data_IF_293491290290
#
_entry.id   IF_293491290290
#
_cell.length_a   1.000
_cell.length_b   1.000
_cell.length_c   1.000
_cell.angle_alpha   90.00
_cell.angle_beta   90.00
_cell.angle_gamma   90.00
#
_symmetry.space_group_name_H-M   'P 1'
#
loop_
_entity.id
_entity.type
_entity.pdbx_description
1 polymer ?
#
# COMPACT_ATOMS: atom_id res chain seq x y z
N UNK A 1 -6.91 6.07 -9.53
CA UNK A 1 -5.86 4.85 -9.34
C UNK A 1 -5.75 4.09 -10.52
N UNK A 2 -4.26 3.87 -10.80
CA UNK A 2 -3.86 2.88 -11.76
C UNK A 2 -3.15 1.72 -11.16
N UNK A 3 -4.43 0.64 -11.63
CA UNK A 3 -4.12 -0.66 -11.16
C UNK A 3 -3.33 -1.49 -12.52
N UNK A 4 -3.13 -0.56 -13.31
CA UNK A 4 -2.73 -1.33 -14.37
C UNK A 4 -1.02 -2.50 -14.56
N UNK A 5 -0.33 -2.16 -13.33
CA UNK A 5 0.92 -2.96 -13.25
C UNK A 5 0.23 -3.89 -12.37
N UNK A 6 -0.17 -4.00 -11.40
CA UNK A 6 -1.07 -4.71 -10.40
C UNK A 6 -1.58 -5.72 -11.33
N UNK A 7 -2.72 -5.51 -11.67
CA UNK A 7 -3.53 -6.68 -13.36
C UNK A 7 -2.60 -7.28 -13.98
N UNK A 8 -1.21 -6.18 -14.80
CA UNK A 8 -0.29 -7.18 -15.18
C UNK A 8 0.29 -8.60 -14.88
N UNK A 9 0.93 -7.98 -13.13
CA UNK A 9 1.52 -8.67 -12.45
C UNK A 9 0.82 -10.10 -12.15
N UNK A 10 -0.46 -9.95 -11.59
CA UNK A 10 -1.55 -11.09 -11.48
C UNK A 10 -1.31 -12.00 -12.88
N UNK A 11 -2.03 -11.04 -14.10
CA UNK A 11 -1.95 -11.57 -15.54
C UNK A 11 -0.82 -12.61 -15.60
N UNK A 12 0.53 -12.22 -15.12
CA UNK A 12 2.02 -13.02 -15.06
C UNK A 12 2.05 -14.00 -14.42
N UNK A 13 1.46 -13.99 -13.03
CA UNK A 13 1.73 -14.57 -11.72
C UNK A 13 0.98 -16.35 -12.29
N UNK A 14 -0.24 -15.71 -12.52
CA UNK A 14 -1.61 -16.64 -13.55
C UNK A 14 -0.98 -17.57 -15.09
N UNK A 15 -0.20 -16.71 -15.62
CA UNK A 15 0.63 -17.86 -17.09
C UNK A 15 1.78 -18.46 -16.68
N UNK A 16 2.30 -18.41 -15.48
CA UNK A 16 3.39 -19.13 -15.05
C UNK A 16 3.38 -20.73 -15.06
N UNK A 17 4.39 -21.33 -15.74
CA UNK A 17 4.16 -22.28 -15.69
C UNK A 17 4.82 -23.44 -14.84
N UNK A 18 4.13 -23.52 -14.16
CA UNK A 18 4.97 -23.97 -12.55
C UNK A 18 5.86 -25.83 -12.90
N UNK A 19 5.66 -25.92 -13.61
CA UNK A 19 6.69 -27.27 -13.96
C UNK A 19 8.09 -27.08 -14.22
N UNK A 20 7.98 -25.78 -14.40
CA UNK A 20 9.67 -25.24 -14.43
C UNK A 20 10.49 -24.51 -13.11
N UNK A 21 9.53 -25.02 -12.15
CA UNK A 21 10.14 -24.88 -11.03
C UNK A 21 9.91 -25.70 -10.16
N UNK A 22 10.98 -26.26 -8.87
CA UNK A 22 11.04 -26.72 -8.25
C UNK A 22 10.46 -26.51 -6.24
N UNK A 23 8.90 -25.72 -6.77
CA UNK A 23 8.22 -25.73 -5.67
C UNK A 23 7.85 -26.54 -4.08
N UNK A 24 8.20 -26.18 -2.95
CA UNK A 24 7.87 -26.94 -1.95
C UNK A 24 6.53 -25.85 -1.64
N UNK A 25 5.64 -27.12 -0.66
CA UNK A 25 4.29 -26.95 -0.45
C UNK A 25 4.09 -25.32 -0.05
N UNK A 26 5.06 -24.74 1.09
CA UNK A 26 5.76 -23.28 1.41
C UNK A 26 5.41 -22.90 0.16
N UNK A 27 6.24 -22.62 -0.59
CA UNK A 27 6.37 -21.73 -1.94
C UNK A 27 4.90 -21.50 -2.64
N UNK A 28 4.07 -22.94 -2.78
CA UNK A 28 2.77 -23.05 -3.37
C UNK A 28 1.76 -22.11 -2.67
N UNK A 29 1.96 -22.28 -1.34
CA UNK A 29 0.86 -21.45 -0.49
C UNK A 29 1.30 -19.83 -0.44
N UNK A 30 2.69 -19.64 -0.25
CA UNK A 30 2.68 -18.27 -0.68
C UNK A 30 2.31 -17.27 -1.69
N UNK A 31 2.83 -18.33 -2.99
CA UNK A 31 2.43 -17.69 -4.10
C UNK A 31 0.34 -17.61 -4.30
N UNK A 32 0.32 -18.64 -3.52
CA UNK A 32 -1.46 -18.52 -3.99
C UNK A 32 -2.12 -17.15 -2.98
N UNK A 33 -1.29 -17.20 -2.06
CA UNK A 33 -2.18 -16.08 -0.97
C UNK A 33 -1.76 -15.02 -1.46
N UNK A 34 -0.52 -14.63 -2.30
CA UNK A 34 0.01 -13.32 -2.54
C UNK A 34 -1.00 -13.40 -4.34
N UNK A 35 -1.19 -14.32 -4.93
CA UNK A 35 -2.02 -13.85 -5.92
C UNK A 35 -3.71 -13.29 -5.11
N UNK A 36 -4.11 -14.25 -4.45
CA UNK A 36 -5.24 -13.95 -3.95
C UNK A 36 -5.34 -12.39 -3.27
N UNK A 37 -4.27 -12.19 -2.67
CA UNK A 37 -4.61 -10.58 -1.85
C UNK A 37 -4.12 -9.45 -3.04
N UNK A 38 -3.46 -10.24 -3.91
CA UNK A 38 -3.96 -9.26 -5.30
C UNK A 38 -4.90 -9.01 -5.74
N UNK A 39 -5.28 -9.98 -6.12
CA UNK A 39 -6.83 -9.93 -6.70
C UNK A 39 -7.60 -9.40 -5.73
N UNK A 40 -7.82 -9.48 -4.60
CA UNK A 40 -8.74 -8.94 -3.70
C UNK A 40 -8.19 -7.19 -3.34
N UNK A 41 -7.11 -6.61 -3.87
CA UNK A 41 -6.88 -5.24 -3.98
C UNK A 41 -7.48 -4.53 -5.29
N UNK A 42 -6.79 -5.46 -6.54
CA UNK A 42 -7.10 -5.27 -7.92
C UNK A 42 -9.12 -5.03 -7.74
N UNK A 43 -9.68 -5.84 -7.02
CA UNK A 43 -11.31 -5.56 -7.10
C UNK A 43 -11.69 -4.69 -6.53
N UNK A 44 -11.41 -4.05 -5.42
CA UNK A 44 -11.37 -3.29 -4.61
C UNK A 44 -11.87 -2.14 -4.68
N UNK A 45 -12.82 -1.17 -4.86
CA UNK A 45 -12.85 -0.12 -5.82
C UNK A 45 -12.65 0.96 -4.77
N UNK A 46 -12.44 0.77 -3.52
CA UNK A 46 -11.98 1.91 -2.46
C UNK A 46 -10.56 1.79 -1.89
N UNK A 47 -9.61 0.59 -3.11
CA UNK A 47 -7.98 0.64 -2.52
C UNK A 47 -7.28 1.76 -2.85
N UNK A 48 -6.44 2.42 -2.41
CA UNK A 48 -5.99 3.38 -2.48
C UNK A 48 -4.17 2.83 -3.90
N UNK A 49 -3.92 4.06 -3.99
CA UNK A 49 -2.45 3.66 -4.85
C UNK A 49 -1.21 3.11 -4.02
N UNK A 50 -1.68 3.32 -3.22
CA UNK A 50 -0.45 2.50 -2.57
C UNK A 50 -0.52 1.17 -2.09
N UNK A 51 -2.03 0.64 -1.62
CA UNK A 51 -2.14 -0.28 -1.22
C UNK A 51 -1.89 -1.50 -2.91
N UNK A 52 -2.30 -0.74 -3.72
CA UNK A 52 -1.95 -1.17 -5.46
C UNK A 52 -0.60 -1.75 -5.52
N UNK A 53 0.08 -0.81 -5.39
CA UNK A 53 1.91 -0.74 -5.38
C UNK A 53 2.58 -1.67 -4.77
N UNK A 54 1.78 -2.02 -3.19
CA UNK A 54 2.59 -3.08 -2.20
C UNK A 54 2.23 -4.04 -3.13
N UNK A 55 0.66 -4.79 -3.13
CA UNK A 55 0.34 -5.55 -3.85
C UNK A 55 0.94 -6.21 -5.08
N UNK A 56 1.06 -5.29 -5.68
CA UNK A 56 2.30 -5.92 -7.18
C UNK A 56 3.45 -5.92 -6.86
N UNK A 57 4.11 -5.28 -6.17
CA UNK A 57 5.51 -5.29 -5.31
C UNK A 57 5.58 -6.62 -4.74
N UNK A 58 4.93 -6.95 -3.88
CA UNK A 58 4.93 -7.99 -2.82
C UNK A 58 4.54 -9.25 -3.65
N UNK A 59 3.57 -9.07 -5.22
CA UNK A 59 3.62 -10.36 -5.67
C UNK A 59 4.46 -10.62 -6.33
N UNK A 60 5.08 -9.77 -7.57
CA UNK A 60 6.24 -9.62 -8.00
C UNK A 60 7.46 -10.08 -7.39
N UNK A 61 7.98 -9.87 -6.01
CA UNK A 61 8.83 -10.31 -5.45
C UNK A 61 8.58 -11.84 -5.42
N UNK A 62 7.65 -12.03 -4.90
CA UNK A 62 7.36 -13.73 -4.44
C UNK A 62 7.52 -14.13 -5.92
N UNK A 63 7.13 -14.26 -6.95
CA UNK A 63 7.25 -14.75 -8.43
C UNK A 63 8.79 -14.64 -8.67
N UNK A 64 9.35 -13.64 -8.47
CA UNK A 64 11.02 -13.90 -8.89
C UNK A 64 11.51 -14.12 -7.93
N UNK A 65 11.16 -14.85 -6.43
CA UNK A 65 12.07 -15.55 -5.71
C UNK A 65 11.46 -17.15 -5.96
N UNK A 66 10.92 -17.72 -6.68
CA UNK A 66 10.71 -19.20 -6.88
C UNK A 66 11.92 -19.81 -7.44
N UNK A 67 12.09 -21.02 -6.61
CA UNK A 67 13.41 -21.72 -7.34
C UNK A 67 12.85 -22.36 -9.07
N UNK A 68 13.45 -22.24 -9.44
CA UNK A 68 13.76 -22.64 -10.85
C UNK A 68 14.43 -24.54 -10.68
N UNK A 69 13.64 -25.06 -11.37
CA UNK A 69 14.54 -26.50 -11.41
C UNK A 69 15.83 -26.46 -12.43
N UNK A 70 16.28 -25.02 -13.17
CA UNK A 70 17.35 -25.69 -13.36
C UNK A 70 18.59 -23.92 -13.17
N UNK A 71 17.88 -23.14 -12.11
CA UNK A 71 18.33 -22.46 -12.23
C UNK A 71 18.20 -21.02 -13.16
N UNK A 72 17.41 -21.31 -13.99
CA UNK A 72 16.69 -20.35 -15.38
C UNK A 72 15.75 -19.06 -14.76
N UNK A 73 16.20 -18.24 -14.39
CA UNK A 73 15.21 -16.85 -13.94
C UNK A 73 14.32 -16.21 -15.09
N UNK A 74 14.49 -16.75 -16.50
CA UNK A 74 13.88 -15.68 -17.39
C UNK A 74 12.29 -16.41 -17.37
N UNK A 75 12.35 -17.51 -17.05
CA UNK A 75 10.82 -18.14 -17.15
C UNK A 75 9.60 -17.53 -15.92
N UNK A 76 10.30 -16.62 -15.57
CA UNK A 76 9.39 -15.19 -14.71
C UNK A 76 9.64 -13.78 -15.01
N UNK A 77 10.19 -13.78 -16.53
CA UNK A 77 10.18 -12.62 -16.98
C UNK A 77 9.26 -12.89 -18.05
N UNK A 78 8.89 -11.16 -18.60
CA UNK A 78 8.37 -11.03 -19.88
C UNK A 78 9.04 -11.36 -20.88
N UNK A 79 9.23 -11.39 -22.31
CA UNK A 79 9.91 -11.81 -23.36
C UNK A 79 8.92 -10.52 -24.20
N UNK A 80 10.32 -10.18 -24.64
CA UNK A 80 10.04 -8.87 -26.08
C UNK A 80 11.05 -9.23 -27.56
N UNK A 81 11.02 -8.66 -28.31
CA UNK A 81 11.88 -8.98 -28.99
C UNK A 81 11.68 -7.64 -30.84
N UNK A 82 13.12 -7.13 -31.18
CA UNK A 82 12.96 -6.12 -32.50
C UNK A 82 12.13 -6.60 -33.57
N UNK A 83 11.90 -8.00 -33.77
CA UNK A 83 11.38 -8.93 -34.93
C UNK A 83 11.51 -10.53 -34.73
N UNK A 84 10.06 -11.24 -34.92
CA UNK A 84 10.09 -12.65 -35.01
C UNK A 84 9.79 -12.78 -36.34
N UNK A 85 10.18 -13.62 -37.37
CA UNK A 85 9.44 -14.56 -38.18
C UNK A 85 7.98 -15.01 -38.09
N UNK A 86 6.81 -14.76 -39.04
CA UNK A 86 5.83 -15.47 -39.08
C UNK A 86 5.89 -16.97 -38.37
N UNK A 87 6.56 -17.62 -38.57
CA UNK A 87 6.94 -18.93 -39.07
C UNK A 87 7.55 -19.57 -37.21
N UNK A 88 7.85 -18.07 -36.55
CA UNK A 88 8.88 -18.66 -35.61
C UNK A 88 7.68 -17.82 -33.86
N UNK A 89 8.26 -18.00 -32.97
CA UNK A 89 7.68 -17.71 -31.68
C UNK A 89 8.77 -16.85 -30.54
N UNK A 90 9.03 -15.49 -30.17
CA UNK A 90 9.64 -14.86 -29.27
C UNK A 90 9.34 -15.85 -27.46
N UNK A 91 8.29 -16.54 -27.45
CA UNK A 91 8.26 -16.98 -26.53
C UNK A 91 8.61 -18.60 -26.65
N UNK A 92 9.40 -18.60 -27.26
CA UNK A 92 10.33 -19.70 -27.78
C UNK A 92 11.54 -19.96 -26.71
N UNK A 93 12.30 -19.16 -26.54
CA UNK A 93 13.58 -18.64 -26.11
C UNK A 93 13.12 -18.92 -24.56
N UNK A 94 12.64 -18.80 -24.07
CA UNK A 94 12.16 -19.41 -22.24
C UNK A 94 11.46 -20.54 -21.76
N UNK A 95 10.93 -21.78 -23.48
CA UNK A 95 9.94 -22.57 -23.08
C UNK A 95 10.76 -23.26 -21.70
N UNK A 96 12.05 -24.01 -22.06
CA UNK A 96 12.60 -24.75 -21.63
C UNK A 96 12.87 -26.05 -22.19
N UNK A 97 12.67 -25.66 -23.69
CA UNK A 97 12.67 -27.21 -24.58
C UNK A 97 13.80 -27.26 -25.36
N UNK A 98 14.71 -27.87 -24.91
CA UNK A 98 16.31 -28.00 -25.97
C UNK A 98 16.34 -29.01 -26.73
N UNK A 99 16.49 -28.82 -27.76
CA UNK A 99 16.90 -29.72 -29.46
C UNK A 99 18.18 -30.08 -28.97
N UNK A 100 18.01 -31.95 -29.62
CA UNK A 100 19.71 -32.62 -29.63
C UNK A 100 20.27 -31.83 -30.72
N UNK A 101 19.90 -30.90 -31.82
CA UNK A 101 20.68 -30.81 -32.81
C UNK A 101 20.72 -29.03 -33.02
N UNK A 102 21.33 -28.17 -33.41
CA UNK A 102 21.06 -27.17 -33.31
C UNK A 102 20.89 -26.45 -35.43
N UNK A 103 21.24 -27.73 -35.80
CA UNK A 103 20.39 -27.51 -37.03
C UNK A 103 18.92 -28.13 -37.62
N UNK A 104 18.47 -27.13 -38.07
CA UNK A 104 16.76 -27.48 -37.98
C UNK A 104 16.10 -27.75 -37.13
N UNK A 105 15.97 -27.74 -35.83
CA UNK A 105 15.29 -28.90 -35.28
C UNK A 105 13.60 -28.46 -35.15
N UNK A 106 13.25 -29.23 -36.06
CA UNK A 106 11.77 -29.76 -36.45
C UNK A 106 10.69 -29.71 -35.09
N UNK A 107 9.46 -29.72 -34.98
CA UNK A 107 8.35 -30.36 -34.33
C UNK A 107 8.87 -29.29 -32.86
N UNK A 108 9.67 -28.55 -32.78
CA UNK A 108 10.01 -27.66 -31.44
C UNK A 108 9.75 -26.52 -32.06
N UNK A 109 8.96 -25.09 -30.63
CA UNK A 109 8.84 -23.78 -31.17
C UNK A 109 10.50 -23.11 -30.85
N UNK A 110 10.65 -22.04 -32.10
CA UNK A 110 12.16 -21.75 -31.85
C UNK A 110 11.70 -20.02 -32.46
N UNK A 111 12.73 -19.44 -31.82
CA UNK A 111 12.80 -17.76 -32.34
C UNK A 111 13.88 -17.80 -33.76
N UNK A 112 13.39 -16.76 -34.13
CA UNK A 112 14.41 -17.06 -36.14
C UNK A 112 13.41 -15.43 -36.04
N UNK A 113 14.44 -14.75 -37.28
CA UNK A 113 14.13 -13.04 -37.63
C UNK A 113 13.99 -13.14 -39.19
N UNK A 114 13.69 -14.45 -39.73
CA UNK A 114 13.98 -14.37 -41.12
C UNK A 114 12.56 -13.51 -41.82
N UNK A 115 12.91 -12.68 -43.19
CA UNK A 115 12.29 -12.02 -43.12
C UNK A 115 12.40 -10.00 -43.03
N UNK A 116 12.88 -10.50 -42.27
CA UNK A 116 13.67 -8.39 -41.75
C UNK A 116 15.12 -8.19 -42.54
N UNK A 117 14.83 -7.08 -42.93
CA UNK A 117 16.29 -6.39 -43.19
C UNK A 117 16.81 -5.48 -42.48
N UNK A 118 17.74 -6.11 -41.76
CA UNK A 118 18.32 -5.56 -40.42
C UNK A 118 19.85 -5.72 -40.63
N UNK A 119 20.81 -5.21 -39.66
CA UNK A 119 22.08 -5.71 -39.59
C UNK A 119 21.96 -6.45 -37.96
N UNK A 120 20.81 -6.03 -37.09
CA UNK A 120 21.00 -6.63 -35.74
C UNK A 120 19.36 -6.90 -35.53
N UNK A 121 19.17 -7.88 -34.13
CA UNK A 121 17.93 -8.34 -33.81
C UNK A 121 18.30 -7.98 -32.69
N UNK A 122 17.20 -8.44 -31.52
CA UNK A 122 17.37 -8.05 -29.71
C UNK A 122 16.25 -8.86 -29.42
N UNK A 123 16.42 -9.85 -28.59
CA UNK A 123 15.43 -10.05 -27.22
C UNK A 123 16.18 -9.49 -26.12
N UNK A 124 14.68 -9.42 -25.23
CA UNK A 124 14.56 -8.74 -24.16
C UNK A 124 14.15 -9.81 -23.21
N UNK A 125 14.48 -9.69 -21.82
CA UNK A 125 13.37 -10.16 -20.74
C UNK A 125 13.38 -8.88 -19.58
N UNK A 126 11.81 -8.37 -19.53
CA UNK A 126 11.68 -8.08 -18.61
C UNK A 126 11.08 -8.45 -17.35
N UNK A 127 11.15 -8.11 -16.17
CA UNK A 127 10.57 -8.54 -14.67
C UNK A 127 9.72 -7.25 -14.03
N UNK A 128 9.08 -7.48 -13.37
CA UNK A 128 8.39 -6.66 -12.29
C UNK A 128 9.15 -5.94 -11.29
N UNK A 129 10.43 -6.44 -10.98
CA UNK A 129 10.96 -6.10 -9.63
C UNK A 129 12.90 -6.14 -10.42
N UNK A 130 13.48 -5.53 -9.82
CA UNK A 130 15.02 -5.65 -10.21
C UNK A 130 15.66 -6.85 -9.59
N UNK A 131 16.52 -7.31 -10.73
CA UNK A 131 16.93 -8.95 -10.25
C UNK A 131 18.46 -8.84 -10.40
N UNK A 132 19.50 -9.34 -9.43
CA UNK A 132 21.10 -9.15 -9.51
C UNK A 132 21.39 -10.34 -10.30
N UNK A 133 22.01 -9.96 -11.95
CA UNK A 133 22.55 -11.07 -12.73
C UNK A 133 23.79 -10.98 -12.48
N UNK A 134 24.31 -12.33 -12.80
CA UNK A 134 25.71 -12.75 -13.51
C UNK A 134 26.34 -13.51 -14.43
N UNK A 135 25.31 -14.01 -14.85
CA UNK A 135 25.70 -14.89 -15.99
C UNK A 135 23.85 -15.22 -17.46
N UNK A 136 24.34 -15.80 -18.53
CA UNK A 136 23.64 -16.02 -19.37
C UNK A 136 24.40 -17.57 -20.35
N UNK A 137 23.23 -18.25 -20.71
CA UNK A 137 23.29 -19.11 -21.27
C UNK A 137 23.04 -19.20 -22.41
N UNK A 138 22.98 -19.33 -23.57
CA UNK A 138 22.13 -19.13 -24.96
C UNK A 138 22.57 -20.63 -25.81
N UNK A 139 21.54 -20.97 -26.57
CA UNK A 139 21.26 -21.95 -27.53
C UNK A 139 21.01 -21.73 -28.77
N UNK A 140 21.69 -21.31 -29.59
CA UNK A 140 22.04 -21.28 -30.96
C UNK A 140 21.26 -22.29 -32.11
N UNK A 141 20.48 -21.96 -33.26
CA UNK A 141 20.26 -22.65 -34.06
C UNK A 141 19.93 -22.11 -35.66
N UNK A 142 20.00 -23.02 -36.62
CA UNK A 142 20.12 -22.21 -37.96
C UNK A 142 19.34 -23.11 -39.04
N UNK A 143 19.07 -23.08 -40.32
CA UNK A 143 18.09 -23.81 -41.12
C UNK A 143 18.87 -24.25 -42.24
N UNK A 144 19.98 -24.26 -42.46
CA UNK A 144 21.01 -24.40 -43.51
C UNK A 144 20.77 -25.33 -44.51
N UNK A 145 20.91 -25.41 -45.45
CA UNK A 145 20.96 -26.81 -46.43
C UNK A 145 21.74 -27.77 -46.29
N UNK A 146 22.97 -27.61 -45.63
CA UNK A 146 23.70 -28.84 -45.15
C UNK A 146 23.92 -28.35 -43.89
N UNK A 147 24.22 -29.71 -42.88
CA UNK A 147 24.11 -29.22 -41.11
C UNK A 147 25.92 -28.84 -41.50
N UNK A 148 26.10 -28.24 -40.23
CA UNK A 148 27.74 -27.73 -40.61
C UNK A 148 27.72 -26.63 -40.94
N UNK A 149 26.65 -26.05 -42.07
CA UNK A 149 27.15 -24.81 -42.92
C UNK A 149 26.20 -23.93 -42.13
N UNK A 150 26.36 -23.14 -41.08
CA UNK A 150 25.84 -22.49 -40.11
C UNK A 150 25.43 -20.88 -40.57
N UNK A 151 26.24 -20.40 -41.93
CA UNK A 151 26.66 -19.19 -42.83
C UNK A 151 25.21 -18.87 -43.34
N UNK A 152 25.01 -20.32 -43.75
CA UNK A 152 23.87 -20.19 -45.09
C UNK A 152 22.59 -20.55 -44.39
N UNK A 153 21.37 -20.47 -45.72
CA UNK A 153 20.28 -20.87 -45.30
C UNK A 153 19.13 -19.67 -44.55
N UNK A 154 18.06 -19.51 -44.53
CA UNK A 154 17.29 -18.27 -43.95
C UNK A 154 17.27 -18.06 -42.50
N UNK A 155 17.68 -18.86 -41.78
CA UNK A 155 18.47 -18.66 -40.49
C UNK A 155 19.61 -19.31 -40.18
N UNK A 156 20.67 -18.36 -39.89
CA UNK A 156 21.97 -18.04 -39.95
C UNK A 156 22.55 -17.90 -38.25
N UNK A 157 23.32 -18.87 -37.91
CA UNK A 157 23.91 -18.34 -36.20
C UNK A 157 24.51 -16.71 -36.50
N UNK A 158 24.20 -15.91 -35.76
CA UNK A 158 24.43 -14.64 -35.66
C UNK A 158 26.32 -14.32 -35.95
N UNK A 159 26.73 -13.37 -36.08
CA UNK A 159 27.99 -13.11 -36.56
C UNK A 159 28.59 -13.13 -35.40
N UNK A 160 28.11 -12.49 -34.14
CA UNK A 160 28.43 -11.99 -33.23
C UNK A 160 27.19 -12.03 -31.91
N UNK A 161 27.47 -12.06 -30.85
CA UNK A 161 26.45 -11.39 -30.01
C UNK A 161 26.81 -10.47 -28.65
N UNK A 162 25.99 -10.22 -27.83
CA UNK A 162 26.21 -9.22 -26.76
C UNK A 162 25.36 -8.99 -25.97
N UNK A 163 25.33 -9.42 -24.28
CA UNK A 163 24.27 -8.86 -23.87
C UNK A 163 24.46 -7.46 -23.03
N UNK A 164 23.26 -6.66 -22.99
CA UNK A 164 23.03 -5.50 -22.05
C UNK A 164 22.02 -5.26 -21.17
N UNK A 165 22.15 -4.67 -20.36
CA UNK A 165 21.09 -4.23 -19.16
C UNK A 165 20.88 -2.93 -19.28
N UNK A 166 19.29 -2.81 -18.74
CA UNK A 166 18.51 -1.74 -18.93
C UNK A 166 19.29 -0.72 -16.96
N UNK A 167 20.00 0.13 -17.03
CA UNK A 167 20.18 0.74 -15.90
C UNK A 167 19.47 1.62 -15.15
N UNK A 168 19.88 2.60 -14.21
CA UNK A 168 18.50 3.01 -13.39
C UNK A 168 18.26 4.35 -14.10
N UNK A 169 19.14 5.40 -15.27
CA UNK A 169 18.82 5.85 -16.04
C UNK A 169 17.99 5.67 -17.28
N UNK A 170 17.85 4.72 -17.16
CA UNK A 170 16.99 3.59 -18.53
C UNK A 170 18.36 3.73 -19.99
N UNK A 171 19.34 3.87 -19.55
CA UNK A 171 20.03 3.31 -21.08
C UNK A 171 20.74 2.13 -21.00
N UNK A 172 20.46 1.19 -21.88
CA UNK A 172 21.38 -0.04 -22.18
C UNK A 172 22.74 0.52 -22.38
N UNK A 173 23.47 -1.00 -21.19
CA UNK A 173 25.03 -0.84 -21.32
C UNK A 173 25.20 -2.54 -21.76
N UNK A 174 26.39 -2.33 -21.79
CA UNK A 174 26.91 -4.01 -22.39
C UNK A 174 26.74 -4.15 -20.73
N UNK A 175 26.73 -5.75 -20.61
CA UNK A 175 27.11 -6.47 -19.30
C UNK A 175 29.11 -5.85 -18.92
N UNK A 176 29.15 -5.70 -17.62
CA UNK A 176 30.48 -5.30 -17.07
C UNK A 176 31.28 -6.75 -16.93
N UNK A 177 32.91 -7.03 -17.97
CA UNK A 177 33.85 -7.29 -17.75
C UNK A 177 33.09 -9.28 -18.31
N UNK A 178 32.55 -9.37 -19.72
CA UNK A 178 31.55 -10.19 -20.02
C UNK A 178 33.09 -11.63 -20.14
N UNK A 179 32.61 -12.80 -20.05
CA UNK A 179 33.59 -14.30 -20.31
C UNK A 179 33.38 -13.85 -22.04
N UNK A 180 33.80 -14.81 -22.68
CA UNK A 180 33.94 -15.09 -24.35
C UNK A 180 32.42 -15.28 -24.88
N UNK A 181 31.84 -14.49 -25.80
CA UNK A 181 30.57 -15.26 -26.26
C UNK A 181 30.83 -16.35 -26.88
N UNK A 182 30.63 -17.56 -26.59
CA UNK A 182 30.75 -18.46 -26.93
C UNK A 182 29.80 -18.81 -28.56
N UNK A 183 30.23 -19.50 -29.29
CA UNK A 183 29.35 -19.90 -30.88
C UNK A 183 29.51 -20.96 -31.26
N UNK A 184 29.17 -21.98 -30.53
CA UNK A 184 29.14 -23.62 -30.59
C UNK A 184 28.05 -23.82 -30.49
N UNK A 185 27.76 -25.32 -31.89
CA UNK A 185 26.64 -25.84 -31.85
C UNK A 185 25.98 -26.85 -30.77
N UNK A 186 24.98 -27.31 -30.90
CA UNK A 186 24.42 -28.36 -30.12
C UNK A 186 24.34 -28.29 -29.25
N UNK A 187 25.04 -27.41 -28.30
CA UNK A 187 24.79 -26.62 -26.38
C UNK A 187 25.11 -25.20 -26.18
N UNK A 188 24.28 -25.34 -25.20
CA UNK A 188 24.59 -23.81 -24.41
C UNK A 188 25.85 -23.04 -24.74
N UNK A 189 26.06 -21.87 -24.65
CA UNK A 189 27.43 -21.18 -25.03
C UNK A 189 27.04 -20.17 -23.66
N UNK A 190 27.87 -20.59 -22.55
CA UNK A 190 27.92 -19.89 -21.71
C UNK A 190 28.57 -18.93 -21.24
N UNK A 191 27.82 -17.46 -20.92
CA UNK A 191 28.93 -16.29 -21.10
C UNK A 191 28.57 -15.64 -18.95
N UNK A 192 29.87 -15.57 -18.49
CA UNK A 192 29.61 -15.19 -16.94
C UNK A 192 30.09 -13.66 -17.04
N UNK A 193 29.62 -12.96 -16.13
CA UNK A 193 29.62 -11.12 -16.13
C UNK A 193 29.73 -11.42 -14.49
N UNK A 194 30.48 -9.71 -14.11
CA UNK A 194 30.19 -9.13 -13.32
C UNK A 194 28.86 -9.05 -12.38
N UNK A 195 27.92 -9.14 -11.49
CA UNK A 195 26.81 -8.64 -10.96
C UNK A 195 26.23 -7.26 -11.37
N UNK A 196 25.34 -7.53 -11.95
CA UNK A 196 24.60 -6.29 -12.52
C UNK A 196 22.98 -5.93 -11.45
N UNK A 197 22.47 -5.00 -10.99
CA UNK A 197 21.08 -5.22 -10.63
C UNK A 197 20.05 -4.22 -11.64
N UNK A 198 19.58 -5.09 -12.49
CA UNK A 198 17.99 -4.52 -13.27
C UNK A 198 17.10 -5.08 -13.47
N UNK A 199 16.07 -4.45 -14.14
CA UNK A 199 14.74 -5.30 -14.02
C UNK A 199 14.59 -5.60 -15.61
N UNK A 200 16.06 -5.43 -16.32
CA UNK A 200 15.67 -5.78 -18.35
C UNK A 200 17.09 -5.77 -18.98
N UNK A 201 17.51 -7.33 -18.96
CA UNK A 201 18.50 -7.41 -19.69
C UNK A 201 17.73 -7.95 -21.30
N UNK A 202 19.00 -7.63 -22.33
CA UNK A 202 18.29 -8.20 -23.55
C UNK A 202 19.65 -8.76 -24.45
N UNK A 203 19.83 -9.79 -25.30
CA UNK A 203 20.36 -10.49 -26.14
C UNK A 203 20.80 -8.90 -27.22
N UNK A 204 21.97 -8.88 -28.07
CA UNK A 204 21.78 -8.00 -29.26
C UNK A 204 22.34 -8.98 -30.70
N UNK A 205 21.79 -9.70 -31.07
CA UNK A 205 21.70 -10.72 -32.02
C UNK A 205 22.90 -10.02 -33.35
N UNK A 206 24.09 -9.66 -33.81
CA UNK A 206 24.43 -9.39 -35.05
C UNK A 206 24.53 -10.20 -36.29
N UNK A 207 23.83 -9.93 -37.14
CA UNK A 207 23.58 -10.68 -37.90
C UNK A 207 24.85 -10.80 -39.26
N UNK A 208 24.63 -12.22 -40.12
CA UNK A 208 26.11 -12.13 -40.87
C UNK A 208 25.82 -11.06 -41.77
N UNK A 209 24.58 -10.65 -42.67
CA UNK A 209 24.52 -9.15 -43.31
C UNK A 209 23.25 -8.80 -42.95
N UNK A 210 23.39 -7.37 -43.63
CA UNK A 210 22.16 -6.45 -43.52
C UNK A 210 21.15 -6.88 -44.91
N UNK A 211 20.41 -8.25 -44.39
CA UNK A 211 19.64 -9.01 -45.56
C UNK A 211 18.72 -9.56 -45.06
N UNK A 212 17.36 -10.20 -45.32
CA UNK A 212 16.63 -11.02 -45.13
C UNK A 212 16.55 -12.11 -44.27
N UNK A 213 17.60 -12.67 -44.67
CA UNK A 213 18.21 -13.89 -43.68
C UNK A 213 17.76 -13.93 -42.27
N UNK A 214 17.57 -14.73 -41.48
CA UNK A 214 17.53 -14.71 -39.85
C UNK A 214 18.57 -14.77 -38.95
N UNK A 215 18.45 -14.64 -38.00
CA UNK A 215 19.65 -15.28 -36.80
C UNK A 215 18.20 -16.09 -35.61
N UNK A 216 18.49 -17.02 -35.23
CA UNK A 216 17.99 -18.32 -34.64
C UNK A 216 17.99 -18.91 -33.17
N UNK A 217 17.21 -18.21 -32.05
CA UNK A 217 17.91 -18.83 -30.58
C UNK A 217 16.96 -20.08 -30.65
N UNK A 218 17.29 -21.44 -29.51
CA UNK A 218 16.23 -22.11 -29.01
C UNK A 218 15.91 -22.03 -27.42
N UNK A 219 16.96 -21.35 -26.96
CA UNK A 219 16.82 -20.91 -25.36
C UNK A 219 17.55 -20.12 -25.05
N UNK A 220 17.34 -19.31 -24.14
CA UNK A 220 18.26 -18.40 -23.69
C UNK A 220 18.12 -18.24 -21.94
N UNK A 221 18.80 -18.66 -21.49
CA UNK A 221 18.83 -18.82 -19.92
C UNK A 221 19.41 -17.49 -19.03
N UNK A 222 19.04 -17.15 -18.03
CA UNK A 222 19.51 -15.97 -17.31
C UNK A 222 20.01 -16.35 -15.90
N UNK A 223 21.13 -16.50 -15.57
CA UNK A 223 21.79 -16.79 -14.06
C UNK A 223 21.55 -15.47 -12.87
N UNK A 224 21.37 -15.70 -11.59
CA UNK A 224 21.47 -14.31 -10.57
C UNK A 224 19.84 -15.00 -9.56
N UNK A 225 19.67 -14.26 -8.71
CA UNK A 225 18.69 -14.14 -7.69
C UNK A 225 17.78 -13.03 -7.86
N UNK A 226 16.67 -12.89 -7.40
CA UNK A 226 15.95 -11.78 -7.11
C UNK A 226 16.65 -10.78 -6.11
N UNK A 227 16.04 -9.29 -6.25
CA UNK A 227 17.09 -8.41 -5.47
C UNK A 227 16.14 -7.77 -4.11
N UNK A 228 16.75 -8.29 -2.63
CA UNK A 228 15.78 -7.61 -2.18
C UNK A 228 16.66 -6.50 -1.81
N UNK A 229 15.39 -5.70 -0.59
CA UNK A 229 15.74 -4.13 -0.21
C UNK A 229 16.80 -4.40 0.83
N UNK A 230 18.12 -3.98 0.42
CA UNK A 230 19.35 -3.79 1.78
C UNK A 230 19.31 -2.58 2.84
N UNK A 231 19.89 -2.36 3.76
CA UNK A 231 19.55 -1.09 4.59
C UNK A 231 19.50 0.79 4.46
N UNK A 232 20.14 0.59 2.81
CA UNK A 232 19.93 1.82 2.38
C UNK A 232 18.56 2.45 1.59
N UNK A 233 17.85 0.84 1.66
CA UNK A 233 16.69 1.07 0.29
C UNK A 233 15.73 1.11 1.38
N UNK A 234 16.15 0.65 2.92
CA UNK A 234 15.64 0.97 4.14
C UNK A 234 15.08 2.08 5.05
N UNK A 235 16.27 2.76 4.48
CA UNK A 235 16.71 4.09 4.97
C UNK A 235 15.42 4.83 5.54
N UNK A 236 14.43 5.42 4.71
CA UNK A 236 13.74 6.64 4.98
C UNK A 236 12.41 5.84 5.77
N UNK A 237 12.31 4.48 5.21
CA UNK A 237 11.28 3.92 6.23
C UNK A 237 11.21 3.78 7.21
N UNK A 238 12.65 3.58 7.81
CA UNK A 238 13.01 3.75 9.30
C UNK A 238 12.81 5.07 10.01
N UNK A 239 13.08 5.88 9.24
CA UNK A 239 12.86 7.30 10.19
C UNK A 239 11.48 7.27 10.00
N UNK A 240 10.52 7.35 9.09
CA UNK A 240 9.30 7.55 9.03
C UNK A 240 8.92 6.54 10.26
N UNK A 241 8.80 5.59 10.28
CA UNK A 241 8.48 4.78 11.38
C UNK A 241 8.95 5.09 12.81
N UNK A 242 9.91 5.46 13.08
CA UNK A 242 10.56 6.40 14.48
C UNK A 242 9.94 7.53 14.57
N UNK A 243 9.75 8.14 13.42
CA UNK A 243 8.69 9.70 13.52
C UNK A 243 7.04 9.34 13.65
N UNK A 244 6.72 8.59 13.26
CA UNK A 244 5.59 8.04 13.47
C UNK A 244 5.07 7.39 14.47
N UNK A 245 6.27 6.97 15.54
CA UNK A 245 6.09 5.78 16.98
C UNK A 245 6.26 6.92 18.11
N UNK A 246 5.83 8.72 17.65
CA UNK A 246 5.48 9.78 18.52
C UNK A 246 4.13 10.14 18.60
N UNK A 247 3.25 9.61 17.39
CA UNK A 247 2.01 9.75 17.69
C UNK A 247 1.11 9.18 18.50
N UNK A 248 0.53 9.98 19.32
CA UNK A 248 -0.40 9.64 20.69
C UNK A 248 -1.84 9.34 20.23
N UNK A 249 -2.23 7.96 20.22
CA UNK A 249 -4.04 8.09 19.50
C UNK A 249 -4.94 8.79 20.54
N UNK A 250 -4.83 9.20 21.67
CA UNK A 250 -6.02 10.22 22.43
C UNK A 250 -6.56 11.46 21.40
N UNK A 251 -4.62 11.95 20.74
CA UNK A 251 -5.08 13.23 20.16
C UNK A 251 -5.74 13.18 19.06
N UNK A 252 -5.98 12.24 18.60
CA UNK A 252 -6.76 11.57 17.33
C UNK A 252 -8.09 11.15 17.06
N UNK A 253 -8.69 11.34 16.09
CA UNK A 253 -9.94 10.52 15.80
C UNK A 253 -9.88 9.23 15.72
N UNK A 254 -10.62 8.03 16.47
CA UNK A 254 -10.64 6.54 15.92
C UNK A 254 -10.52 6.46 14.71
N UNK A 255 -11.18 6.85 13.56
CA UNK A 255 -11.41 6.14 12.53
C UNK A 255 -9.80 6.45 11.90
N UNK A 256 -9.19 7.95 11.91
CA UNK A 256 -8.16 7.97 11.07
C UNK A 256 -6.64 7.39 12.45
N UNK A 257 -7.19 7.37 13.36
CA UNK A 257 -5.79 6.56 14.00
C UNK A 257 -5.84 5.57 13.70
N UNK A 258 -7.36 4.01 13.40
CA UNK A 258 -6.73 3.85 13.11
C UNK A 258 -5.95 3.19 11.39
N UNK A 259 -6.53 3.95 10.60
CA UNK A 259 -6.22 3.93 9.38
C UNK A 259 -4.44 3.96 9.52
N UNK A 260 -3.84 5.40 10.40
CA UNK A 260 -2.52 5.13 10.87
C UNK A 260 -1.83 3.90 11.42
N UNK A 261 -2.53 3.66 12.12
CA UNK A 261 -2.08 2.34 13.13
C UNK A 261 -1.69 1.39 12.53
N UNK A 262 -2.96 0.89 11.24
CA UNK A 262 -2.68 -0.24 10.46
C UNK A 262 -1.28 -0.08 9.11
N UNK A 263 -1.26 1.20 8.92
CA UNK A 263 0.35 1.25 7.91
C UNK A 263 0.97 1.58 8.89
N UNK A 264 1.39 1.69 9.92
CA UNK A 264 2.62 2.01 11.00
C UNK A 264 2.84 0.13 11.15
N UNK A 265 1.89 -0.59 11.17
CA UNK A 265 2.08 -1.90 11.66
C UNK A 265 2.36 -2.68 9.80
N UNK A 266 2.03 -2.15 9.09
CA UNK A 266 2.82 -2.55 7.90
C UNK A 266 4.04 -2.29 7.82
N UNK A 267 4.60 -1.05 7.68
CA UNK A 267 5.63 -0.47 7.74
C UNK A 267 6.60 -1.54 8.59
N UNK A 268 6.48 -1.81 9.76
CA UNK A 268 7.23 -2.09 10.62
C UNK A 268 7.31 -3.59 10.02
N UNK A 269 6.80 -4.23 9.97
CA UNK A 269 6.68 -5.65 9.09
C UNK A 269 7.97 -5.69 7.89
N UNK A 270 7.09 -5.16 6.98
CA UNK A 270 8.61 -4.72 6.08
C UNK A 270 9.83 -4.11 6.27
N UNK A 271 9.86 -3.74 7.94
CA UNK A 271 11.59 -3.21 7.93
C UNK A 271 12.25 -4.62 9.12
N UNK A 272 10.94 -5.42 9.32
CA UNK A 272 11.55 -6.71 9.80
C UNK A 272 11.77 -7.75 9.27
N UNK A 273 11.51 -7.84 7.90
CA UNK A 273 11.41 -8.99 6.64
C UNK A 273 12.79 -8.66 6.08
N UNK A 274 13.40 -9.81 5.92
CA UNK A 274 14.73 -10.07 5.14
C UNK A 274 14.55 -10.05 3.82
N UNK A 275 13.14 -10.66 3.14
CA UNK A 275 13.13 -10.64 2.05
C UNK A 275 11.99 -9.89 1.92
N UNK A 276 12.45 -8.52 1.58
CA UNK A 276 11.20 -7.85 0.66
C UNK A 276 12.16 -6.91 -0.13
N UNK A 277 11.43 -6.32 -1.69
CA UNK A 277 11.36 -5.83 -2.53
C UNK A 277 11.78 -4.11 -1.97
N UNK A 278 12.63 -3.67 -3.24
CA UNK A 278 12.55 -2.24 -2.86
C UNK A 278 11.38 -1.42 -3.08
N UNK A 279 10.26 -2.18 -3.66
CA UNK A 279 8.81 -1.70 -4.27
C UNK A 279 8.13 -1.70 -3.51
N UNK A 280 8.06 -2.73 -1.94
CA UNK A 280 7.28 -2.92 -0.85
C UNK A 280 7.71 -1.90 0.12
N UNK A 281 9.05 -1.70 0.11
CA UNK A 281 9.52 -0.33 0.98
C UNK A 281 8.88 0.89 0.66
N UNK A 282 9.17 1.56 -0.87
CA UNK A 282 8.31 2.37 -1.03
C UNK A 282 7.50 2.37 -1.36
N UNK A 283 6.32 1.48 -0.93
CA UNK A 283 4.88 1.94 -0.95
C UNK A 283 4.74 1.55 0.22
N UNK A 284 4.67 1.31 1.27
CA UNK A 284 4.84 0.87 3.05
C UNK A 284 5.15 2.25 3.23
N UNK A 285 6.50 3.01 2.57
CA UNK A 285 6.43 4.42 3.01
C UNK A 285 5.78 5.71 2.89
N UNK A 286 5.12 5.62 1.46
CA UNK A 286 4.14 6.08 0.58
C UNK A 286 2.92 6.07 1.69
N UNK A 287 2.72 4.95 2.16
CA UNK A 287 1.36 4.21 3.05
C UNK A 287 1.23 5.11 4.50
N UNK A 288 2.12 4.87 5.18
CA UNK A 288 2.72 5.88 6.20
C UNK A 288 2.67 7.05 6.34
N UNK A 289 3.16 7.77 5.17
CA UNK A 289 3.30 8.73 5.38
C UNK A 289 1.60 9.25 4.95
N UNK A 290 1.17 8.91 3.74
CA UNK A 290 -0.51 9.70 3.62
C UNK A 290 -1.20 9.51 4.90
N UNK A 291 -0.66 8.27 5.50
CA UNK A 291 -2.15 7.91 6.63
C UNK A 291 -1.48 8.83 7.48
N UNK A 292 -0.18 8.94 8.09
CA UNK A 292 0.14 10.20 9.42
C UNK A 292 -0.25 11.65 8.59
N UNK A 293 -0.39 11.95 7.50
CA UNK A 293 -0.86 13.13 6.96
C UNK A 293 -2.45 13.58 6.85
N UNK A 294 -3.02 12.44 7.12
CA UNK A 294 -4.59 12.06 7.04
C UNK A 294 -5.11 12.01 8.27
N UNK A 295 -4.47 12.08 9.43
CA UNK A 295 -4.64 11.95 10.94
C UNK A 295 -5.76 13.60 11.17
N UNK A 296 -6.45 13.04 11.91
CA UNK A 296 -7.29 14.17 12.49
C UNK A 296 -7.57 14.28 14.03
N UNK A 297 -6.87 15.73 14.40
CA UNK A 297 -7.28 15.90 15.88
C UNK A 297 -8.54 15.89 16.17
N UNK A 298 -8.81 15.18 17.43
CA UNK A 298 -10.09 15.19 18.03
C UNK A 298 -9.63 17.14 18.31
N UNK A 299 -11.25 17.28 18.06
CA UNK A 299 -11.91 18.53 18.30
C UNK A 299 -11.12 18.82 19.78
N UNK A 300 -10.26 20.25 20.25
CA UNK A 300 -10.68 20.45 22.01
C UNK A 300 -11.96 20.43 21.96
N UNK A 301 -11.88 19.95 23.54
CA UNK A 301 -13.15 20.44 24.63
C UNK A 301 -13.27 21.19 25.12
N UNK A 302 -14.19 22.44 23.81
CA UNK A 302 -13.64 23.86 24.15
C UNK A 302 -14.77 24.08 25.41
N UNK A 303 -15.85 23.12 26.18
CA UNK A 303 -16.23 23.19 27.41
C UNK A 303 -15.92 24.06 28.63
N UNK A 304 -15.97 25.28 28.60
CA UNK A 304 -15.56 26.31 29.61
C UNK A 304 -16.70 26.39 31.17
N UNK A 305 -17.74 25.34 30.91
CA UNK A 305 -18.67 25.41 32.27
C UNK A 305 -18.06 25.26 33.07
N UNK A 306 -16.64 23.81 33.40
CA UNK A 306 -16.15 23.21 34.49
C UNK A 306 -15.46 24.31 35.45
N UNK A 307 -15.06 25.69 34.67
CA UNK A 307 -14.25 27.05 35.10
C UNK A 307 -14.67 27.41 35.75
N UNK A 308 -16.41 27.30 35.67
CA UNK A 308 -17.34 28.28 36.08
C UNK A 308 -17.39 28.19 37.34
N UNK A 309 -17.67 29.34 38.31
CA UNK A 309 -18.67 29.26 39.54
C UNK A 309 -20.17 29.06 39.24
N UNK A 310 -20.52 27.81 39.56
CA UNK A 310 -22.33 27.73 39.21
C UNK A 310 -23.33 27.89 40.92
N UNK A 311 -24.27 28.92 40.36
CA UNK A 311 -25.04 29.75 41.32
C UNK A 311 -26.79 28.96 41.17
N UNK A 312 -27.72 29.16 41.25
CA UNK A 312 -28.89 28.64 41.19
C UNK A 312 -29.99 28.13 42.16
N UNK A 313 -31.14 28.14 41.94
CA UNK A 313 -31.79 27.84 42.64
C UNK A 313 -32.25 26.34 43.09
N UNK A 314 -31.43 26.13 44.23
CA UNK A 314 -31.19 24.54 44.52
C UNK A 314 -31.49 24.63 46.11
N UNK A 315 -32.77 23.40 46.10
CA UNK A 315 -32.76 23.52 47.89
C UNK A 315 -31.78 22.55 48.53
N UNK A 316 -31.32 21.27 47.79
CA UNK A 316 -30.64 20.55 48.16
C UNK A 316 -29.11 20.92 48.55
N UNK A 317 -28.70 20.92 50.05
CA UNK A 317 -27.55 21.16 50.81
C UNK A 317 -26.56 20.17 50.57
N UNK A 318 -27.28 18.88 50.49
CA UNK A 318 -26.57 17.63 50.06
C UNK A 318 -26.24 17.52 48.06
N UNK A 319 -24.92 17.08 48.19
CA UNK A 319 -24.82 16.18 46.91
C UNK A 319 -25.55 15.44 45.97
N UNK A 320 -26.87 15.48 46.42
CA UNK A 320 -27.59 14.70 45.37
C UNK A 320 -28.37 15.49 44.46
N UNK A 321 -28.37 16.45 44.09
CA UNK A 321 -29.25 17.57 43.03
C UNK A 321 -28.67 18.71 43.12
N UNK A 322 -27.49 18.95 43.68
CA UNK A 322 -26.74 20.26 43.50
C UNK A 322 -25.99 20.86 42.43
N UNK A 323 -25.85 22.10 42.39
CA UNK A 323 -25.50 22.88 41.57
C UNK A 323 -24.14 22.41 40.97
N UNK A 324 -23.68 21.35 41.55
CA UNK A 324 -21.99 21.28 40.82
C UNK A 324 -22.18 20.15 39.75
N UNK A 325 -23.43 19.14 39.83
CA UNK A 325 -23.72 18.12 39.01
C UNK A 325 -23.81 19.08 37.69
N UNK A 326 -24.50 20.15 37.56
CA UNK A 326 -24.38 21.32 36.40
C UNK A 326 -22.90 21.34 34.87
N UNK A 327 -21.83 21.31 35.64
CA UNK A 327 -20.98 21.56 35.05
C UNK A 327 -19.56 20.62 35.88
N UNK A 328 -19.73 19.43 36.20
CA UNK A 328 -18.81 18.63 36.58
C UNK A 328 -18.15 17.68 35.03
N UNK A 329 -18.52 18.25 34.05
CA UNK A 329 -18.01 17.37 32.54
C UNK A 329 -18.28 16.22 32.47
N UNK A 330 -19.17 15.35 33.07
CA UNK A 330 -19.37 14.09 32.97
C UNK A 330 -21.21 14.47 32.46
N UNK A 331 -21.01 13.26 30.93
CA UNK A 331 -22.41 13.35 30.02
C UNK A 331 -23.21 12.01 30.91
N UNK A 332 -24.28 12.52 30.98
CA UNK A 332 -25.32 11.13 30.85
C UNK A 332 -25.20 10.29 29.93
N UNK A 333 -25.43 8.72 29.86
CA UNK A 333 -25.72 7.84 28.60
C UNK A 333 -27.32 8.31 28.29
N UNK A 334 -28.20 8.37 29.26
CA UNK A 334 -29.81 9.04 28.46
C UNK A 334 -29.98 9.86 30.05
N UNK A 335 -31.16 10.61 29.60
CA UNK A 335 -32.21 11.22 30.39
C UNK A 335 -32.65 10.84 31.52
N UNK A 336 -32.30 9.59 31.64
CA UNK A 336 -32.61 8.79 33.11
C UNK A 336 -31.29 7.83 33.84
N UNK A 337 -30.29 8.35 33.45
CA UNK A 337 -28.85 7.88 33.48
C UNK A 337 -28.53 7.87 34.90
N UNK A 338 -29.31 8.97 35.59
CA UNK A 338 -29.67 9.06 37.25
C UNK A 338 -29.67 8.67 38.33
N UNK A 339 -28.27 8.05 38.69
CA UNK A 339 -28.92 6.94 40.01
C UNK A 339 -28.39 8.47 41.50
N UNK A 340 -29.34 8.60 42.02
CA UNK A 340 -29.37 8.99 43.77
C UNK A 340 -28.02 8.79 44.55
N UNK A 341 -27.56 7.63 44.09
CA UNK A 341 -26.45 6.92 45.23
C UNK A 341 -25.19 6.82 44.35
N UNK A 342 -25.35 7.40 43.34
CA UNK A 342 -24.03 7.39 42.53
C UNK A 342 -23.11 9.18 42.70
N UNK A 343 -23.64 10.30 43.22
CA UNK A 343 -23.31 11.45 43.38
C UNK A 343 -21.77 11.31 43.36
N UNK A 344 -20.94 10.24 44.14
CA UNK A 344 -19.46 10.53 43.88
C UNK A 344 -18.91 10.43 42.52
N UNK A 345 -19.88 9.44 41.69
CA UNK A 345 -19.39 9.30 40.23
C UNK A 345 -19.82 10.41 39.46
N UNK A 346 -20.45 11.56 40.17
CA UNK A 346 -20.57 12.76 38.89
C UNK A 346 -22.21 12.39 38.14
N UNK A 347 -22.67 10.88 38.57
CA UNK A 347 -24.39 10.98 38.11
C UNK A 347 -25.20 11.49 38.69
N UNK A 348 -25.62 12.70 39.22
CA UNK A 348 -26.49 13.30 39.99
C UNK A 348 -26.57 14.09 38.90
N UNK A 349 -28.36 14.64 39.13
CA UNK A 349 -28.81 15.61 38.64
C UNK A 349 -29.44 17.30 39.54
N UNK A 350 -29.22 18.01 38.93
CA UNK A 350 -29.44 19.53 39.36
C UNK A 350 -31.30 19.37 39.35
N UNK A 351 -32.06 20.24 40.03
CA UNK A 351 -33.46 20.01 40.18
C UNK A 351 -33.81 20.99 41.49
N UNK A 352 -35.23 21.78 41.10
CA UNK A 352 -35.98 22.44 41.61
C UNK A 352 -36.90 22.04 42.40
N UNK A 353 -37.20 20.47 42.71
CA UNK A 353 -38.09 19.88 43.21
C UNK A 353 -39.17 20.87 44.76
N UNK A 354 -38.10 20.81 45.26
CA UNK A 354 -38.64 21.97 46.89
C UNK A 354 -38.80 23.42 46.51
N UNK A 355 -38.62 23.82 45.35
CA UNK A 355 -38.47 25.38 44.87
C UNK A 355 -39.66 25.16 43.78
N UNK A 356 -40.64 24.90 43.84
CA UNK A 356 -41.95 24.87 42.59
C UNK A 356 -42.46 26.02 42.50
N UNK A 357 -42.88 26.50 43.83
CA UNK A 357 -43.67 27.34 44.16
C UNK A 357 -43.34 28.32 45.19
N UNK A 358 -43.84 29.83 45.15
CA UNK A 358 -43.51 30.25 46.34
C UNK A 358 -44.33 30.46 47.58
N UNK A 359 -44.20 31.09 48.65
CA UNK A 359 -45.24 31.48 49.46
C UNK A 359 -46.86 31.58 49.36
N UNK A 360 -46.93 32.05 48.54
CA UNK A 360 -48.13 32.68 47.88
C UNK A 360 -49.11 31.62 46.84
N UNK A 361 -48.04 30.66 46.15
CA UNK A 361 -48.55 29.11 45.66
C UNK A 361 -48.05 29.54 44.14
N UNK A 362 -47.86 30.79 43.85
CA UNK A 362 -47.34 30.94 42.17
C UNK A 362 -45.66 30.00 41.62
N UNK A 363 -46.04 29.60 40.47
CA UNK A 363 -44.93 29.02 40.11
C UNK A 363 -43.67 30.01 40.04
N UNK A 364 -42.46 29.02 40.30
CA UNK A 364 -41.18 30.31 40.63
C UNK A 364 -40.09 29.57 39.22
N UNK A 365 -39.66 30.51 38.28
CA UNK A 365 -38.84 30.07 37.53
C UNK A 365 -37.76 29.72 37.62
N UNK A 366 -37.21 28.51 37.60
CA UNK A 366 -36.02 28.08 38.54
C UNK A 366 -35.16 28.86 37.44
N UNK A 367 -33.90 29.17 37.84
CA UNK A 367 -32.27 29.62 37.13
C UNK A 367 -31.37 29.05 37.56
N UNK A 368 -29.98 28.96 36.64
CA UNK A 368 -29.23 28.83 37.32
C UNK A 368 -28.10 29.70 36.44
N UNK A 369 -26.96 30.03 37.22
CA UNK A 369 -25.98 30.78 36.41
C UNK A 369 -24.59 30.01 36.11
N UNK A 370 -23.55 30.77 35.85
CA UNK A 370 -22.37 30.32 35.67
C UNK A 370 -21.44 31.54 35.58
N UNK A 371 -20.88 32.15 36.44
CA UNK A 371 -19.96 33.32 36.54
C UNK A 371 -18.30 32.27 36.04
N UNK A 372 -17.43 33.17 35.87
CA UNK A 372 -16.33 32.85 35.41
C UNK A 372 -15.70 34.29 36.22
N UNK A 373 -14.65 33.94 36.63
CA UNK A 373 -12.95 35.08 37.11
C UNK A 373 -12.99 36.49 35.86
N UNK A 374 -13.57 36.34 34.56
CA UNK A 374 -12.79 37.05 33.41
C UNK A 374 -14.23 37.09 32.81
N UNK A 375 -14.22 38.41 31.81
CA UNK A 375 -14.73 38.13 30.52
C UNK A 375 -14.68 37.19 29.60
N UNK A 376 -16.03 36.38 28.97
CA UNK A 376 -15.82 35.10 28.29
C UNK A 376 -16.69 35.40 27.14
N UNK A 377 -16.08 35.12 25.75
CA UNK A 377 -17.04 34.97 24.64
C UNK A 377 -17.46 33.59 24.39
N UNK A 378 -19.32 33.72 24.74
CA UNK A 378 -19.33 32.56 24.38
C UNK A 378 -20.45 32.30 23.24
N UNK A 379 -19.83 31.08 22.34
CA UNK A 379 -20.78 30.59 21.86
C UNK A 379 -21.67 29.84 21.30
N UNK A 380 -21.90 28.87 22.23
CA UNK A 380 -23.15 27.98 22.11
C UNK A 380 -23.17 27.23 23.49
N UNK A 381 -24.31 26.84 24.50
CA UNK A 381 -24.52 26.55 25.27
C UNK A 381 -25.11 25.28 24.92
N UNK A 382 -25.14 23.52 25.44
CA UNK A 382 -25.64 22.52 25.36
C UNK A 382 -26.34 21.98 26.67
N UNK A 383 -27.64 22.24 27.09
CA UNK A 383 -28.13 21.41 28.13
C UNK A 383 -28.66 20.03 28.12
N UNK A 384 -28.12 19.62 28.83
CA UNK A 384 -28.87 17.78 29.16
C UNK A 384 -29.97 17.73 30.00
N UNK A 385 -31.42 17.80 29.75
CA UNK A 385 -32.46 17.06 30.27
C UNK A 385 -32.31 16.28 31.27
N UNK A 386 -32.74 15.99 32.61
CA UNK A 386 -32.93 14.59 33.11
C UNK A 386 -34.48 14.89 33.64
N UNK A 387 -35.14 12.96 33.70
CA UNK A 387 -36.41 12.92 34.46
C UNK A 387 -35.71 12.09 35.45
N UNK A 388 -37.06 11.72 36.74
CA UNK A 388 -36.98 10.82 37.55
C UNK A 388 -37.98 10.02 37.43
N UNK A 389 -38.60 10.00 36.41
CA UNK A 389 -39.97 9.75 35.47
C UNK A 389 -41.41 9.98 36.28
N UNK A 390 -41.49 10.68 37.25
CA UNK A 390 -42.47 11.41 38.09
C UNK A 390 -42.50 12.46 37.83
N UNK A 391 -41.91 13.22 39.47
CA UNK A 391 -41.84 14.84 39.87
C UNK A 391 -40.71 15.56 39.03
N UNK A 392 -40.07 15.25 38.42
CA UNK A 392 -38.67 15.80 37.62
C UNK A 392 -38.96 16.13 36.38
N UNK A 393 -39.14 16.64 35.57
CA UNK A 393 -39.74 16.93 34.24
C UNK A 393 -38.80 17.67 33.61
N UNK A 394 -38.08 17.77 32.13
CA UNK A 394 -37.89 19.03 31.96
C UNK A 394 -38.71 19.94 31.44
N UNK A 395 -37.83 21.64 31.67
CA UNK A 395 -38.53 22.83 31.59
C UNK A 395 -39.64 22.95 30.31
N UNK A 396 -40.70 23.57 30.17
CA UNK A 396 -41.03 24.06 29.48
C UNK A 396 -40.97 24.90 27.95
N UNK A 397 -40.42 26.01 28.83
CA UNK A 397 -39.23 26.76 28.07
C UNK A 397 -38.26 26.92 28.76
N UNK A 398 -37.09 27.81 27.64
CA UNK A 398 -35.62 27.78 28.31
C UNK A 398 -35.57 29.28 27.98
N UNK A 399 -34.93 30.08 28.60
CA UNK A 399 -34.23 31.34 28.15
C UNK A 399 -32.24 31.49 28.47
N UNK A 400 -31.85 31.87 27.66
CA UNK A 400 -30.61 32.05 28.12
C UNK A 400 -30.12 33.77 28.48
N UNK A 401 -29.82 34.21 29.23
CA UNK A 401 -29.49 35.78 29.61
C UNK A 401 -27.71 35.77 29.99
N UNK A 402 -27.31 36.82 29.63
CA UNK A 402 -25.81 37.33 29.82
C UNK A 402 -26.50 38.87 30.84
N UNK A 403 -25.13 38.40 31.89
CA UNK A 403 -24.65 39.96 32.76
C UNK A 403 -24.12 41.16 31.65
N UNK A 404 -24.68 42.38 31.47
CA UNK A 404 -23.71 43.25 30.74
C UNK A 404 -23.06 43.61 31.56
N UNK A 405 -22.55 44.87 31.21
CA UNK A 405 -21.32 45.50 31.43
C UNK A 405 -22.25 46.67 32.69
N UNK A 406 -23.13 46.64 32.76
CA UNK A 406 -24.30 47.96 33.82
C UNK A 406 -24.70 47.22 35.10
N UNK A 407 -24.42 45.40 34.87
CA UNK A 407 -24.92 44.62 35.99
C UNK A 407 -26.07 44.39 35.75
N UNK A 408 -26.75 44.25 34.41
CA UNK A 408 -28.31 43.60 33.85
C UNK A 408 -28.47 42.59 33.14
N UNK A 409 -29.11 41.51 33.46
CA UNK A 409 -29.51 40.32 32.92
C UNK A 409 -29.87 40.56 31.33
N UNK A 410 -29.46 40.19 30.47
CA UNK A 410 -30.19 40.33 28.85
C UNK A 410 -30.45 39.53 28.09
N UNK A 411 -31.61 39.12 27.58
CA UNK A 411 -31.49 37.85 26.64
C UNK A 411 -30.83 37.71 25.65
N UNK A 412 -30.00 36.49 25.21
CA UNK A 412 -28.54 36.54 24.27
C UNK A 412 -29.84 36.29 22.77
N UNK A 413 -29.79 37.31 21.98
CA UNK A 413 -30.21 37.87 20.96
C UNK A 413 -30.36 36.57 20.39
N UNK A 414 -30.99 36.41 19.27
CA UNK A 414 -31.17 35.31 18.16
C UNK A 414 -30.81 33.61 18.92
N UNK A 415 -30.96 33.58 20.00
CA UNK A 415 -30.55 32.14 20.15
C UNK A 415 -31.99 31.11 19.43
N UNK A 416 -31.12 30.17 19.12
CA UNK A 416 -32.23 28.90 18.50
C UNK A 416 -32.02 27.85 19.32
N UNK A 417 -32.44 26.64 18.97
CA UNK A 417 -32.73 25.42 19.70
C UNK A 417 -33.11 25.56 20.70
N UNK A 418 -33.77 26.25 21.38
CA UNK A 418 -34.52 26.70 22.41
C UNK A 418 -35.87 26.32 22.84
N UNK A 419 -36.02 24.26 22.23
CA UNK A 419 -37.13 23.64 22.29
C UNK A 419 -37.11 22.94 23.51
#
# INVERSE_FOLDING_TARGET
IDKTLLKKTIDSANALDLTKYELTEEDKAALTEAIQEAVTVNDNKEATQEEVDFAAAKLARIMSSLPTADGNLAYGAAVSTSYVSSWEKVSAVNDGKIPESSYNPSGMARYGTWGNASSKETVTYTWNQEMKLTGADIYLWYDGDTEGDYTKGGIKIPKSYTYEYLDSEGNWKEVPNPSSYGMEMDKFNNTTFDEITTKSIRVTLNKQANDTNGVGVMEWKVYGTAKYADENDKADLEKAVKDAETEEANLYTEDSYKAFEAALKTAKSVLESEKVSSGEVKAALAALVKAQNNLVKKAEDKNIAPKAAVDGICNYTTDLGGLAQLNNNIDPSSSRDWDGSQVDAGKGMWHNWNNRYDADGNVVNAWVSYTWDSEMVLESTDVYYGTDGGGIQPPKSVKFEYLNEAGEWKEVPNAEGLG
#
